data_IF_210048712054
#
_entry.id   IF_210048712054
#
_cell.length_a   1.000
_cell.length_b   1.000
_cell.length_c   1.000
_cell.angle_alpha   90.00
_cell.angle_beta   90.00
_cell.angle_gamma   90.00
#
_symmetry.space_group_name_H-M   'P 1'
#
loop_
_entity.id
_entity.type
_entity.pdbx_description
1 polymer ?
#
# COMPACT_ATOMS: atom_id res chain seq x y z
N UNK A 1 5.42 2.53 27.48
CA UNK A 1 3.93 1.97 27.63
C UNK A 1 3.95 1.95 29.43
N UNK A 2 2.17 1.56 29.63
CA UNK A 2 1.90 1.50 31.15
C UNK A 2 3.02 -0.05 32.02
N UNK A 3 3.31 0.25 33.05
CA UNK A 3 4.16 -0.76 33.32
C UNK A 3 3.91 -2.08 33.26
N UNK A 4 2.61 -2.55 33.45
CA UNK A 4 1.95 -3.57 33.41
C UNK A 4 1.12 -4.05 32.02
N UNK A 5 2.01 -3.51 30.79
CA UNK A 5 1.24 -3.76 29.12
C UNK A 5 1.74 -4.67 28.71
N UNK A 6 2.79 -5.89 29.33
CA UNK A 6 2.94 -7.04 28.97
C UNK A 6 2.40 -8.27 29.85
N UNK A 7 1.64 -8.14 30.91
CA UNK A 7 0.76 -8.60 31.65
C UNK A 7 -1.02 -8.17 31.12
N UNK A 8 -0.82 -7.43 30.49
CA UNK A 8 -2.48 -7.22 29.54
C UNK A 8 -2.85 -8.63 29.20
N UNK A 9 -4.07 -8.70 29.65
CA UNK A 9 -5.40 -9.30 29.25
C UNK A 9 -5.15 -10.03 27.41
N UNK A 10 -5.16 -11.06 26.79
CA UNK A 10 -4.84 -11.48 25.39
C UNK A 10 -5.64 -10.72 24.83
N UNK A 11 -6.64 -10.59 25.23
CA UNK A 11 -7.86 -9.47 24.44
C UNK A 11 -7.66 -8.09 24.88
N UNK A 12 -6.62 -7.74 24.76
CA UNK A 12 -6.31 -6.26 24.92
C UNK A 12 -5.08 -6.15 24.78
N UNK A 13 -4.03 -7.23 24.61
CA UNK A 13 -2.50 -7.00 24.00
C UNK A 13 -2.72 -6.13 22.43
N UNK A 14 -3.98 -6.19 22.00
CA UNK A 14 -3.57 -5.02 20.65
C UNK A 14 -3.43 -3.63 20.69
N UNK A 15 -3.90 -2.97 22.15
CA UNK A 15 -4.05 -1.87 22.54
C UNK A 15 -2.28 -1.41 22.33
N UNK A 16 -1.49 -1.99 22.29
CA UNK A 16 0.00 -2.28 22.71
C UNK A 16 0.92 -2.81 21.55
N UNK A 17 -0.27 -3.31 20.24
CA UNK A 17 0.43 -3.62 19.17
C UNK A 17 1.52 -2.48 18.52
N UNK A 18 2.40 -3.69 18.12
CA UNK A 18 2.93 -2.08 17.23
C UNK A 18 2.73 -2.46 15.55
N UNK A 19 2.87 -0.92 15.38
CA UNK A 19 2.62 -0.92 13.74
C UNK A 19 3.70 -0.56 12.79
N UNK A 20 4.46 -0.78 12.05
CA UNK A 20 5.32 -0.71 11.31
C UNK A 20 5.11 -0.59 9.96
N UNK A 21 5.37 0.48 9.20
CA UNK A 21 5.01 0.40 7.42
C UNK A 21 6.57 0.46 7.23
N UNK A 22 6.76 -0.16 6.19
CA UNK A 22 7.97 -0.50 5.53
C UNK A 22 7.81 0.18 4.21
N UNK A 23 8.84 1.24 3.73
CA UNK A 23 8.58 1.80 2.00
C UNK A 23 10.24 2.01 1.86
N UNK A 24 9.97 2.30 0.63
CA UNK A 24 11.18 2.86 0.24
C UNK A 24 11.04 4.29 -1.01
N UNK A 25 11.80 5.63 -0.98
CA UNK A 25 12.03 6.46 -1.57
C UNK A 25 12.86 6.80 -2.69
N UNK A 26 12.59 6.81 -4.20
CA UNK A 26 13.35 6.62 -4.72
C UNK A 26 13.30 8.04 -5.56
N UNK A 27 12.80 9.14 -4.95
CA UNK A 27 13.45 10.43 -5.23
C UNK A 27 14.78 10.83 -4.25
N UNK A 28 14.81 10.29 -3.26
CA UNK A 28 16.40 10.55 -2.23
C UNK A 28 17.50 10.31 -2.63
N UNK A 29 17.63 10.22 -4.09
CA UNK A 29 18.79 9.21 -4.68
C UNK A 29 20.11 9.86 -4.14
N UNK A 30 21.15 9.54 -3.93
CA UNK A 30 22.86 9.50 -4.05
C UNK A 30 23.54 9.59 -4.97
N UNK A 31 24.45 10.54 -5.08
CA UNK A 31 25.51 10.84 -6.36
C UNK A 31 26.69 10.05 -5.54
N UNK A 32 27.73 9.18 -5.98
CA UNK A 32 28.53 8.82 -5.54
C UNK A 32 29.73 9.87 -5.83
N UNK A 33 29.72 10.97 -4.57
CA UNK A 33 30.65 12.39 -5.20
C UNK A 33 31.61 12.28 -3.86
N UNK A 34 31.40 12.22 -3.31
CA UNK A 34 32.37 11.39 -1.58
C UNK A 34 32.47 10.41 -1.43
N UNK A 35 33.25 9.98 -0.30
CA UNK A 35 33.59 9.01 0.93
C UNK A 35 33.11 9.07 2.36
N UNK A 36 32.90 8.04 2.96
CA UNK A 36 32.91 8.32 4.45
C UNK A 36 33.96 8.79 5.31
N UNK A 37 35.21 8.50 4.75
CA UNK A 37 36.70 8.72 5.07
C UNK A 37 36.71 10.32 5.52
N UNK A 38 35.72 10.97 4.17
CA UNK A 38 35.98 12.45 3.45
C UNK A 38 34.86 13.50 4.46
N UNK A 39 34.38 12.69 4.24
CA UNK A 39 32.59 13.00 5.22
C UNK A 39 32.08 12.28 5.82
N UNK A 40 32.46 11.97 6.77
CA UNK A 40 32.07 11.46 8.01
C UNK A 40 30.78 11.34 8.75
N UNK A 41 30.06 10.53 9.07
CA UNK A 41 28.29 11.09 9.69
C UNK A 41 29.03 11.38 11.20
N UNK A 42 27.88 12.01 11.56
CA UNK A 42 28.03 12.57 13.13
C UNK A 42 27.01 11.86 13.97
N UNK A 43 26.15 11.22 13.23
CA UNK A 43 25.24 10.58 13.96
C UNK A 43 25.33 9.36 13.53
N UNK A 44 26.04 8.16 13.99
CA UNK A 44 26.94 6.87 13.26
C UNK A 44 25.44 6.12 14.05
N UNK A 45 24.28 6.26 13.65
CA UNK A 45 23.50 4.76 14.03
C UNK A 45 22.41 5.46 15.39
N UNK A 46 22.68 6.97 15.99
CA UNK A 46 22.41 7.12 17.14
C UNK A 46 20.92 7.94 17.05
N UNK A 47 20.23 8.11 15.81
CA UNK A 47 19.09 8.65 15.62
C UNK A 47 17.86 7.94 14.86
N UNK A 48 17.89 8.32 13.20
CA UNK A 48 16.90 7.48 12.66
C UNK A 48 17.33 6.50 12.04
N UNK A 49 18.61 7.35 11.01
CA UNK A 49 19.23 6.50 10.08
C UNK A 49 20.10 5.58 10.74
N UNK A 50 20.19 3.86 10.05
CA UNK A 50 20.98 2.80 10.64
C UNK A 50 22.79 3.21 10.74
N UNK A 51 23.45 2.19 11.28
CA UNK A 51 24.83 2.35 11.32
C UNK A 51 25.23 1.84 10.32
N UNK A 52 26.12 2.93 9.52
CA UNK A 52 26.50 2.42 8.23
C UNK A 52 27.54 1.09 7.78
N UNK A 53 28.51 1.01 8.80
CA UNK A 53 29.57 0.48 8.55
C UNK A 53 28.88 -1.27 8.81
N UNK A 54 28.74 -1.58 9.95
CA UNK A 54 27.57 -2.09 10.15
C UNK A 54 26.58 -2.75 9.22
N UNK A 55 25.77 -2.18 8.41
CA UNK A 55 25.04 -2.13 7.57
C UNK A 55 25.73 -2.88 6.04
N UNK A 56 26.86 -1.62 5.66
CA UNK A 56 27.62 -2.28 4.34
C UNK A 56 28.31 -3.79 4.84
N UNK A 57 28.90 -3.96 5.61
CA UNK A 57 29.06 -5.10 6.08
C UNK A 57 28.24 -6.62 5.99
N UNK A 58 27.25 -6.20 7.01
CA UNK A 58 25.91 -6.85 6.47
C UNK A 58 25.16 -6.95 4.93
N UNK A 59 25.54 -6.24 4.29
CA UNK A 59 25.27 -6.31 2.80
C UNK A 59 25.87 -6.94 2.10
N UNK A 60 27.40 -6.57 2.09
CA UNK A 60 28.22 -7.59 1.68
C UNK A 60 28.47 -9.14 2.12
N UNK A 61 27.44 -9.69 2.99
CA UNK A 61 27.62 -10.77 3.69
C UNK A 61 26.50 -11.32 2.82
N UNK A 62 25.28 -10.94 3.18
CA UNK A 62 23.82 -11.42 2.57
C UNK A 62 23.18 -10.83 1.07
N UNK A 63 23.67 -10.08 0.76
CA UNK A 63 23.13 -9.55 -0.94
C UNK A 63 23.28 -10.86 -1.88
N UNK A 64 24.81 -11.79 -1.66
CA UNK A 64 24.27 -12.60 -2.96
C UNK A 64 23.43 -14.01 -2.37
N UNK A 65 23.46 -14.25 -0.90
CA UNK A 65 22.66 -15.07 -0.56
C UNK A 65 21.23 -15.07 -0.42
N UNK A 66 20.83 -14.07 -0.13
CA UNK A 66 19.41 -13.54 -0.39
C UNK A 66 19.25 -13.81 -1.71
N UNK A 67 17.86 -14.20 -1.73
CA UNK A 67 17.25 -14.21 -3.45
C UNK A 67 15.84 -13.26 -3.19
N UNK A 68 15.66 -12.46 -4.28
CA UNK A 68 14.29 -12.32 -4.59
C UNK A 68 13.50 -13.17 -4.99
N UNK A 69 12.63 -13.31 -5.20
CA UNK A 69 11.08 -14.28 -5.28
C UNK A 69 10.64 -13.40 -6.42
N UNK A 70 10.12 -14.25 -7.04
CA UNK A 70 9.38 -13.84 -8.36
C UNK A 70 7.91 -13.38 -7.75
N UNK A 71 7.35 -12.50 -8.46
CA UNK A 71 5.95 -11.29 -8.03
C UNK A 71 4.79 -12.53 -8.55
N UNK A 72 3.98 -13.15 -7.58
CA UNK A 72 3.02 -14.19 -7.46
C UNK A 72 1.81 -13.31 -7.91
N UNK A 73 1.35 -11.90 -7.16
CA UNK A 73 0.33 -11.09 -6.82
C UNK A 73 -0.02 -9.95 -7.76
N UNK A 74 1.09 -9.39 -8.50
CA UNK A 74 0.57 -8.43 -9.75
C UNK A 74 1.99 -8.69 -10.67
N UNK A 75 1.55 -8.09 -11.62
CA UNK A 75 2.14 -7.65 -13.28
C UNK A 75 3.32 -5.98 -12.41
N UNK A 76 3.93 -6.25 -11.08
CA UNK A 76 4.41 -5.34 -10.48
C UNK A 76 6.15 -5.74 -11.21
N UNK A 77 6.40 -6.55 -11.96
CA UNK A 77 7.62 -6.68 -12.91
C UNK A 77 7.79 -5.04 -13.44
N UNK A 78 6.88 -4.72 -14.35
CA UNK A 78 7.41 -3.22 -14.79
C UNK A 78 8.10 -1.92 -13.82
N UNK A 79 7.54 -2.25 -12.63
CA UNK A 79 8.03 -1.09 -11.41
C UNK A 79 9.41 -1.57 -10.96
N UNK A 80 9.37 -3.12 -10.57
CA UNK A 80 10.83 -3.26 -10.65
C UNK A 80 11.88 -3.34 -11.08
N UNK A 81 11.52 -3.49 -12.15
CA UNK A 81 12.57 -3.49 -13.44
C UNK A 81 13.13 -1.79 -13.72
N UNK A 82 12.25 -0.69 -13.70
CA UNK A 82 12.63 0.43 -13.93
C UNK A 82 13.36 0.95 -12.37
N UNK A 83 13.31 0.22 -11.13
CA UNK A 83 13.91 0.57 -10.04
C UNK A 83 15.39 0.15 -9.88
N UNK A 84 14.78 -0.96 -10.85
CA UNK A 84 16.40 -2.29 -10.62
C UNK A 84 17.77 -1.56 -11.44
N UNK A 85 17.56 -0.44 -12.19
CA UNK A 85 18.82 0.16 -12.82
C UNK A 85 19.33 0.86 -12.00
N UNK A 86 20.30 0.54 -11.86
CA UNK A 86 21.44 1.21 -10.75
C UNK A 86 22.05 2.15 -11.76
N UNK A 87 21.39 3.32 -11.45
CA UNK A 87 21.84 4.66 -12.11
C UNK A 87 23.50 4.92 -12.08
N UNK A 88 24.33 4.67 -13.21
CA UNK A 88 25.63 5.21 -13.48
C UNK A 88 25.85 6.71 -12.41
N UNK A 89 26.82 6.53 -11.49
CA UNK A 89 27.23 7.65 -10.40
C UNK A 89 26.14 7.42 -9.55
N UNK A 90 25.72 7.12 -8.96
CA UNK A 90 24.72 6.87 -7.89
C UNK A 90 25.31 6.28 -6.81
N UNK A 91 25.38 6.19 -5.53
CA UNK A 91 25.81 6.01 -4.25
C UNK A 91 24.70 5.17 -3.65
N UNK A 92 23.53 5.91 -3.63
CA UNK A 92 22.50 5.46 -3.46
C UNK A 92 21.09 5.58 -4.31
N UNK A 93 20.43 4.44 -4.36
CA UNK A 93 19.50 4.42 -5.47
C UNK A 93 17.97 5.05 -4.74
N UNK A 94 17.97 5.49 -3.23
CA UNK A 94 16.68 5.72 -2.44
C UNK A 94 16.99 5.73 -1.35
N UNK A 95 16.37 6.05 -0.12
CA UNK A 95 16.28 5.90 0.93
C UNK A 95 14.87 4.74 1.43
N UNK A 96 15.18 3.50 2.61
CA UNK A 96 14.47 2.80 2.89
C UNK A 96 14.12 3.21 4.13
N UNK A 97 12.71 3.23 4.41
CA UNK A 97 12.13 3.13 5.95
C UNK A 97 11.39 2.03 6.51
N UNK A 98 11.72 1.92 8.07
CA UNK A 98 10.48 1.08 8.49
C UNK A 98 10.50 2.18 9.70
N UNK A 99 9.03 2.12 9.93
CA UNK A 99 8.48 3.55 10.62
C UNK A 99 6.93 3.30 11.40
N UNK A 100 6.57 3.58 12.14
CA UNK A 100 5.29 3.61 13.40
C UNK A 100 4.56 3.93 12.17
N UNK A 101 3.37 3.10 11.79
CA UNK A 101 2.79 3.80 10.90
C UNK A 101 1.48 3.89 12.16
N UNK A 102 1.06 3.86 13.24
CA UNK A 102 -0.02 4.40 14.02
C UNK A 102 0.09 6.18 14.21
N UNK A 103 1.40 6.04 14.83
CA UNK A 103 1.71 7.56 15.04
C UNK A 103 2.23 8.81 13.62
N UNK A 104 2.68 8.24 12.66
CA UNK A 104 3.44 8.45 11.32
C UNK A 104 5.04 9.27 11.88
N UNK A 105 5.69 8.17 12.98
CA UNK A 105 6.64 8.42 13.27
C UNK A 105 7.74 7.98 12.92
N UNK A 106 9.06 8.61 12.47
CA UNK A 106 10.34 7.95 12.12
C UNK A 106 10.76 7.27 13.21
N UNK A 107 11.25 5.61 13.40
CA UNK A 107 11.70 5.28 14.86
C UNK A 107 13.41 5.42 14.78
N UNK A 108 13.96 5.06 15.45
CA UNK A 108 15.25 4.67 15.71
C UNK A 108 15.94 3.73 14.90
N UNK A 109 16.72 4.15 14.44
CA UNK A 109 17.85 2.88 13.34
C UNK A 109 16.25 2.39 12.25
N UNK A 110 15.43 3.29 12.10
CA UNK A 110 14.37 2.43 10.91
C UNK A 110 14.48 3.06 9.17
N UNK A 111 15.73 3.88 9.00
CA UNK A 111 15.95 4.32 7.88
C UNK A 111 17.44 3.80 7.28
N UNK A 112 17.39 3.96 5.87
CA UNK A 112 18.62 3.61 5.29
C UNK A 112 18.81 3.30 3.85
N UNK A 113 19.72 3.92 3.33
CA UNK A 113 20.50 3.63 1.90
C UNK A 113 19.74 2.54 1.33
N UNK A 114 19.11 2.71 0.34
CA UNK A 114 18.71 1.62 -0.88
C UNK A 114 19.76 1.49 -2.29
N UNK A 115 20.33 0.32 -2.17
CA UNK A 115 21.75 0.72 -3.41
C UNK A 115 21.11 0.36 -4.79
N UNK A 116 20.21 -0.31 -4.63
CA UNK A 116 18.96 -0.71 -6.10
C UNK A 116 18.06 -1.58 -5.27
N UNK A 117 16.60 -0.23 -5.70
CA UNK A 117 15.47 -0.82 -5.11
C UNK A 117 14.85 -1.25 -3.91
N UNK A 118 13.88 -2.31 -4.11
CA UNK A 118 13.34 -2.45 -2.46
C UNK A 118 14.07 -4.04 -2.04
N UNK A 119 15.87 -4.23 -2.23
CA UNK A 119 15.91 -5.45 -2.42
C UNK A 119 15.55 -5.86 -0.94
N UNK A 120 15.07 -6.84 -0.51
CA UNK A 120 14.78 -7.47 0.52
C UNK A 120 15.92 -7.66 1.96
N UNK A 121 17.10 -8.08 1.13
CA UNK A 121 18.68 -7.40 2.13
C UNK A 121 18.42 -6.33 2.57
N UNK A 122 18.12 -4.73 1.88
CA UNK A 122 18.12 -3.87 2.35
C UNK A 122 17.17 -4.03 3.56
N UNK A 123 15.99 -4.05 3.00
CA UNK A 123 14.43 -3.77 3.90
C UNK A 123 14.56 -4.59 5.33
N UNK A 124 14.86 -6.04 5.19
CA UNK A 124 14.87 -6.70 5.83
C UNK A 124 16.33 -6.20 7.28
N UNK A 125 17.30 -5.81 7.11
CA UNK A 125 17.92 -4.87 7.55
C UNK A 125 17.61 -3.69 8.74
N UNK A 126 16.59 -2.88 8.32
CA UNK A 126 16.08 -1.53 8.20
C UNK A 126 15.00 -2.06 9.08
N UNK A 127 14.19 -3.09 9.10
CA UNK A 127 13.31 -3.62 9.84
C UNK A 127 13.54 -4.36 10.67
N UNK A 128 14.65 -5.41 10.59
CA UNK A 128 15.17 -5.77 12.15
C UNK A 128 16.06 -4.63 13.09
N UNK A 129 16.80 -3.54 12.44
CA UNK A 129 17.41 -2.67 13.19
C UNK A 129 16.59 -2.42 14.20
N UNK A 130 15.69 -1.51 13.76
CA UNK A 130 14.28 -0.73 14.40
C UNK A 130 13.57 -1.30 15.31
N UNK A 131 13.39 -3.43 15.15
CA UNK A 131 12.54 -3.71 16.18
C UNK A 131 13.60 -4.22 17.31
N UNK A 132 15.55 -4.06 17.30
CA UNK A 132 15.86 -4.22 18.50
C UNK A 132 15.72 -3.06 19.06
N UNK A 133 15.29 -1.93 18.79
CA UNK A 133 14.73 -0.82 20.06
C UNK A 133 13.78 -1.16 21.43
N UNK A 134 12.86 -1.79 20.40
CA UNK A 134 11.43 -2.49 21.41
C UNK A 134 10.45 -2.99 19.82
N UNK A 135 10.36 -4.04 20.94
CA UNK A 135 9.34 -5.30 20.14
C UNK A 135 8.18 -5.67 21.01
N UNK A 136 6.97 -4.59 21.16
CA UNK A 136 6.00 -5.91 21.95
C UNK A 136 5.36 -6.80 21.53
N UNK A 137 4.99 -7.88 22.55
CA UNK A 137 3.93 -9.29 22.24
C UNK A 137 3.02 -8.68 21.01
N UNK A 138 2.64 -7.88 20.66
CA UNK A 138 1.62 -8.03 18.86
C UNK A 138 2.78 -7.23 18.35
N UNK A 139 3.14 -7.69 17.27
CA UNK A 139 3.53 -6.94 15.85
C UNK A 139 2.27 -6.89 14.78
N UNK A 140 2.68 -5.66 13.98
CA UNK A 140 1.62 -5.31 12.73
C UNK A 140 2.51 -4.86 11.68
N UNK A 141 2.96 -5.69 10.87
CA UNK A 141 4.46 -5.24 9.48
C UNK A 141 3.42 -5.27 8.28
N UNK A 142 3.07 -3.87 7.76
CA UNK A 142 2.51 -2.95 6.50
C UNK A 142 3.70 -2.88 5.49
N UNK A 143 3.48 -3.89 4.46
CA UNK A 143 4.62 -2.92 3.29
C UNK A 143 3.67 -3.67 1.94
N UNK A 144 3.74 -2.68 0.94
CA UNK A 144 3.32 -2.45 -0.49
C UNK A 144 3.32 -3.65 -0.87
N UNK A 145 4.67 -4.74 -0.54
CA UNK A 145 4.65 -6.56 -1.21
C UNK A 145 4.84 -7.28 -0.08
N UNK A 146 4.35 -7.04 1.44
CA UNK A 146 3.99 -7.74 2.51
C UNK A 146 3.87 -9.15 1.73
N UNK A 147 2.76 -9.40 1.27
CA UNK A 147 2.38 -10.89 0.45
C UNK A 147 3.45 -11.44 -0.20
N UNK A 148 4.83 -10.69 -0.65
CA UNK A 148 5.86 -11.59 -1.45
C UNK A 148 6.78 -11.39 -0.02
N UNK A 149 6.88 -10.40 0.92
CA UNK A 149 8.33 -10.42 1.73
C UNK A 149 8.42 -11.11 2.61
N UNK A 150 6.78 -11.43 3.06
CA UNK A 150 6.88 -12.38 4.41
C UNK A 150 6.97 -13.97 4.29
N UNK A 151 6.91 -14.43 3.41
CA UNK A 151 6.61 -15.93 3.10
C UNK A 151 8.25 -16.22 3.67
N UNK A 152 9.38 -15.68 2.63
CA UNK A 152 10.70 -16.13 3.58
C UNK A 152 11.19 -15.56 4.66
N UNK A 153 10.54 -14.68 5.35
CA UNK A 153 11.08 -13.42 6.12
C UNK A 153 11.41 -14.71 7.36
N UNK A 154 10.81 -15.63 7.78
CA UNK A 154 11.75 -16.12 9.03
C UNK A 154 13.03 -16.58 8.50
N UNK A 155 12.90 -17.27 7.25
CA UNK A 155 14.00 -18.38 6.70
C UNK A 155 15.24 -17.19 6.50
N UNK A 156 14.88 -16.35 6.32
CA UNK A 156 16.14 -15.25 6.38
C UNK A 156 16.25 -14.36 7.32
N UNK A 157 15.77 -14.16 8.15
CA UNK A 157 15.85 -13.50 9.71
C UNK A 157 16.67 -14.87 10.37
N UNK A 158 16.77 -16.05 9.91
CA UNK A 158 17.53 -17.53 10.63
C UNK A 158 19.15 -17.38 10.07
N UNK A 159 19.43 -16.82 9.00
CA UNK A 159 20.49 -16.94 8.26
C UNK A 159 21.04 -15.57 8.53
N UNK A 160 20.79 -14.32 8.80
CA UNK A 160 21.22 -13.23 9.79
C UNK A 160 21.64 -13.41 11.13
N UNK A 161 22.56 -12.68 11.81
CA UNK A 161 22.49 -13.12 13.10
C UNK A 161 21.79 -12.80 14.30
N UNK A 162 21.55 -13.01 15.14
CA UNK A 162 20.51 -13.04 16.30
C UNK A 162 19.96 -11.89 15.95
N UNK A 163 18.65 -11.56 15.83
CA UNK A 163 17.71 -10.71 15.54
C UNK A 163 16.45 -10.73 15.85
N UNK A 164 15.22 -9.44 16.38
CA UNK A 164 14.15 -9.89 16.89
C UNK A 164 13.34 -10.85 16.41
N UNK A 165 12.87 -11.24 15.39
CA UNK A 165 12.11 -11.98 14.83
C UNK A 165 12.79 -13.62 14.89
N UNK A 166 13.98 -13.57 14.73
CA UNK A 166 14.59 -15.28 14.87
C UNK A 166 15.13 -15.52 16.00
N UNK A 167 14.71 -14.79 17.42
CA UNK A 167 14.99 -15.48 18.86
C UNK A 167 13.61 -15.54 19.23
N UNK A 168 12.40 -15.17 18.80
CA UNK A 168 11.10 -15.34 18.60
C UNK A 168 10.55 -15.32 17.97
N UNK A 169 10.54 -17.21 17.40
CA UNK A 169 9.70 -17.44 16.09
C UNK A 169 8.80 -17.66 15.82
N UNK A 170 7.80 -17.79 17.11
CA UNK A 170 6.56 -18.15 17.36
C UNK A 170 5.70 -16.70 17.65
N UNK A 171 6.56 -15.65 17.65
CA UNK A 171 5.50 -14.64 17.72
C UNK A 171 4.17 -14.10 16.58
N UNK A 172 2.94 -13.66 17.44
CA UNK A 172 1.91 -13.28 16.53
C UNK A 172 2.71 -11.97 15.92
N UNK A 173 2.66 -12.34 14.30
CA UNK A 173 3.01 -10.88 13.77
C UNK A 173 2.01 -11.03 12.10
N UNK A 174 0.93 -9.53 12.69
CA UNK A 174 0.10 -9.62 10.86
C UNK A 174 0.76 -9.07 10.28
N UNK A 175 0.45 -9.36 9.35
CA UNK A 175 1.02 -8.75 7.95
C UNK A 175 -0.11 -7.82 7.19
N UNK A 176 0.34 -7.01 6.27
CA UNK A 176 -1.28 -6.25 5.83
C UNK A 176 -0.57 -4.94 5.21
N UNK A 177 -1.27 -5.34 3.87
CA UNK A 177 -1.18 -4.10 2.79
C UNK A 177 -1.28 -2.91 3.07
N UNK A 178 -1.01 -2.09 2.69
CA UNK A 178 -1.44 -0.44 2.83
C UNK A 178 -2.47 -0.35 1.86
N UNK A 179 -4.05 0.22 2.71
CA UNK A 179 -4.93 0.59 1.82
C UNK A 179 -5.11 0.99 0.44
N UNK A 180 -3.88 2.18 0.01
CA UNK A 180 -4.04 2.61 -1.27
C UNK A 180 -3.59 2.00 -1.98
N UNK A 181 -2.45 1.19 -1.58
CA UNK A 181 -1.97 -0.07 -2.70
C UNK A 181 -2.69 -1.63 -2.52
N UNK A 182 -3.55 -1.96 -1.71
CA UNK A 182 -3.86 -3.49 -1.65
C UNK A 182 -4.89 -3.69 -2.72
N UNK A 183 -5.70 -2.68 -3.63
CA UNK A 183 -6.82 -2.77 -4.77
C UNK A 183 -5.33 -3.20 -5.84
N UNK A 184 -4.44 -2.62 -6.07
CA UNK A 184 -3.23 -3.59 -7.10
C UNK A 184 -2.79 -4.58 -7.46
N UNK A 185 -3.13 -5.86 -5.69
CA UNK A 185 -2.87 -7.18 -6.02
C UNK A 185 -4.00 -7.83 -6.56
N UNK A 186 -3.68 -8.82 -6.52
CA UNK A 186 -4.83 -9.93 -7.44
C UNK A 186 -5.62 -10.44 -5.77
N UNK A 187 -6.62 -10.68 -6.47
CA UNK A 187 -8.26 -10.60 -5.00
C UNK A 187 -7.70 -11.69 -3.94
N UNK A 188 -6.89 -12.57 -4.03
CA UNK A 188 -6.49 -13.02 -2.79
C UNK A 188 -5.71 -12.62 -1.79
N UNK A 189 -4.51 -11.54 -2.26
CA UNK A 189 -4.17 -10.85 -1.35
C UNK A 189 -4.80 -9.06 -1.16
N UNK A 190 -5.83 -9.28 -1.74
CA UNK A 190 -6.90 -8.33 -1.20
C UNK A 190 -7.67 -8.51 -0.05
N UNK A 191 -8.11 -10.04 -0.08
CA UNK A 191 -8.58 -10.71 0.65
C UNK A 191 -8.30 -11.05 2.32
N UNK A 192 -6.93 -10.99 2.20
CA UNK A 192 -6.21 -11.83 3.27
C UNK A 192 -5.51 -10.76 3.82
N UNK A 193 -4.67 -9.77 3.54
CA UNK A 193 -4.02 -8.20 4.03
C UNK A 193 -5.13 -7.44 4.01
N UNK A 194 -6.21 -7.40 3.99
CA UNK A 194 -7.28 -6.06 3.89
C UNK A 194 -7.45 -5.91 5.58
N UNK A 195 -6.46 -4.33 6.04
CA UNK A 195 -7.18 -3.88 7.14
C UNK A 195 -8.64 -3.80 7.85
N UNK A 196 -9.45 -3.63 6.91
CA UNK A 196 -11.07 -4.05 7.14
C UNK A 196 -11.48 -5.29 7.55
N UNK A 197 -10.57 -5.96 7.59
CA UNK A 197 -10.93 -7.65 8.15
C UNK A 197 -9.87 -7.96 8.77
N UNK A 198 -9.14 -7.48 9.71
CA UNK A 198 -8.06 -8.12 10.20
C UNK A 198 -8.35 -7.17 11.71
N UNK A 199 -8.62 -7.98 12.81
CA UNK A 199 -8.96 -8.01 14.15
C UNK A 199 -7.70 -6.94 15.16
N UNK A 200 -7.87 -5.94 15.43
CA UNK A 200 -7.15 -5.09 16.53
C UNK A 200 -6.26 -4.34 15.84
N UNK A 201 -6.61 -3.39 14.74
CA UNK A 201 -6.14 -2.85 13.44
C UNK A 201 -6.72 -1.20 14.05
N UNK A 202 -8.15 -1.42 14.31
CA UNK A 202 -8.72 -0.56 14.18
C UNK A 202 -8.80 0.75 12.88
N UNK A 203 -9.06 1.87 12.81
CA UNK A 203 -8.89 2.65 11.03
C UNK A 203 -7.84 2.91 10.93
N UNK A 204 -6.71 2.32 11.27
CA UNK A 204 -5.37 2.54 10.68
C UNK A 204 -5.15 2.48 9.00
N UNK A 205 -4.67 3.19 8.36
CA UNK A 205 -4.60 2.94 6.77
C UNK A 205 -3.70 2.32 6.28
N UNK A 206 -2.18 2.44 6.90
CA UNK A 206 -1.07 2.04 6.63
C UNK A 206 -0.09 3.18 5.65
N UNK A 207 -0.41 4.21 5.38
CA UNK A 207 0.01 5.10 3.92
C UNK A 207 0.94 6.07 5.04
N UNK A 208 1.53 5.72 6.20
CA UNK A 208 2.35 6.82 6.70
C UNK A 208 4.13 6.87 6.03
N UNK A 209 4.26 6.17 5.41
CA UNK A 209 5.44 6.49 4.52
C UNK A 209 5.53 7.12 3.76
N UNK A 210 4.17 7.27 2.87
CA UNK A 210 3.75 7.74 1.66
C UNK A 210 3.89 9.31 2.42
N UNK A 211 2.88 9.41 3.28
CA UNK A 211 2.61 10.66 4.16
C UNK A 211 4.20 11.46 4.25
N UNK A 212 4.97 11.16 4.84
CA UNK A 212 5.91 11.52 5.12
C UNK A 212 7.48 11.85 4.29
N UNK A 213 7.12 10.83 3.06
CA UNK A 213 7.80 11.31 1.93
C UNK A 213 7.67 12.25 1.31
N UNK A 214 6.21 12.85 1.49
CA UNK A 214 6.32 14.32 1.21
C UNK A 214 6.57 15.27 1.69
N UNK A 215 6.84 15.30 2.47
CA UNK A 215 7.61 16.73 3.57
C UNK A 215 9.18 15.94 3.12
N UNK A 216 9.58 15.45 3.06
CA UNK A 216 11.09 15.18 2.69
C UNK A 216 11.54 15.25 1.30
N UNK A 217 10.67 14.95 0.25
CA UNK A 217 11.11 14.90 -1.06
C UNK A 217 11.76 16.40 -1.28
N UNK A 218 10.80 17.82 -0.41
CA UNK A 218 11.73 19.14 -1.37
C UNK A 218 13.15 19.16 -0.99
N UNK A 219 13.65 17.99 0.25
CA UNK A 219 15.40 17.62 0.00
C UNK A 219 15.81 17.30 -0.63
N UNK A 220 15.15 16.17 -1.41
CA UNK A 220 15.78 15.37 -2.45
C UNK A 220 16.73 15.98 -3.38
N UNK A 221 16.90 16.65 -4.20
CA UNK A 221 17.64 17.56 -4.72
C UNK A 221 19.01 18.28 -3.86
N UNK A 222 18.68 18.83 -3.25
CA UNK A 222 20.00 18.81 -2.01
C UNK A 222 20.88 17.65 -1.69
N UNK A 223 20.27 17.12 -0.71
CA UNK A 223 20.28 15.73 -0.17
C UNK A 223 21.76 14.82 -1.20
N UNK A 224 20.68 15.15 -2.75
CA UNK A 224 21.17 13.52 -3.59
C UNK A 224 22.67 14.08 -3.71
N UNK A 225 23.76 15.34 -3.78
CA UNK A 225 24.68 15.92 -4.47
C UNK A 225 25.52 16.14 -2.76
N UNK A 226 25.21 15.87 -1.68
CA UNK A 226 25.98 15.58 -0.15
C UNK A 226 26.66 14.34 -0.22
N UNK A 227 27.70 14.44 0.34
CA UNK A 227 28.69 13.32 0.68
C UNK A 227 27.53 12.72 1.81
N UNK A 228 28.08 11.62 2.45
CA UNK A 228 27.53 10.44 2.98
C UNK A 228 27.27 10.86 4.16
N UNK A 229 27.88 11.78 4.88
CA UNK A 229 28.03 11.73 6.07
C UNK A 229 27.15 13.26 5.97
N UNK A 230 27.22 14.22 5.52
CA UNK A 230 26.33 15.36 5.43
C UNK A 230 25.07 15.31 4.98
N UNK A 231 24.69 14.12 4.15
CA UNK A 231 23.21 13.47 3.73
C UNK A 231 22.65 13.54 4.88
N UNK A 232 23.22 11.97 5.65
CA UNK A 232 22.69 11.15 7.04
C UNK A 232 22.03 12.31 8.01
N UNK A 233 23.58 13.49 8.07
CA UNK A 233 23.25 14.18 9.26
C UNK A 233 21.37 15.22 8.72
N UNK A 234 21.70 15.22 7.72
CA UNK A 234 20.61 16.26 7.24
C UNK A 234 18.85 15.18 7.15
N UNK A 235 19.47 14.31 7.12
CA UNK A 235 18.12 13.08 7.04
C UNK A 235 17.98 13.12 8.82
N UNK A 236 18.75 12.89 9.47
CA UNK A 236 17.96 12.55 10.69
C UNK A 236 17.64 13.98 11.46
N UNK A 237 18.34 15.23 11.35
CA UNK A 237 17.48 16.29 11.61
C UNK A 237 16.19 16.39 11.08
N UNK A 238 16.01 16.45 9.89
CA UNK A 238 14.44 16.69 9.14
C UNK A 238 13.81 15.44 9.76
N UNK A 239 14.22 14.03 10.18
CA UNK A 239 13.19 13.31 10.82
C UNK A 239 12.89 13.53 12.54
N UNK A 240 13.94 14.12 13.18
CA UNK A 240 13.88 15.09 14.04
C UNK A 240 12.58 16.09 14.30
N UNK A 241 12.38 16.74 13.44
CA UNK A 241 11.83 17.86 13.06
C UNK A 241 10.63 17.22 13.05
N UNK A 242 10.55 16.79 12.15
CA UNK A 242 9.19 15.94 11.97
C UNK A 242 8.53 15.05 13.09
N UNK A 243 9.01 14.51 13.63
CA UNK A 243 8.53 13.57 14.81
C UNK A 243 9.01 14.75 16.35
N UNK A 244 9.22 15.69 16.31
CA UNK A 244 9.06 16.62 17.71
C UNK A 244 7.34 17.58 17.05
N UNK A 245 7.55 17.64 15.82
CA UNK A 245 5.99 18.53 15.22
C UNK A 245 4.55 17.11 15.53
N UNK A 246 5.02 16.16 15.26
CA UNK A 246 4.42 15.07 15.56
C UNK A 246 4.28 14.83 16.98
N UNK A 247 5.19 15.06 17.79
CA UNK A 247 4.84 15.19 19.10
C UNK A 247 3.86 16.33 19.95
N UNK A 248 4.18 17.43 19.53
CA UNK A 248 4.24 18.80 20.26
C UNK A 248 2.32 18.93 19.86
N UNK A 249 2.08 17.97 18.49
CA UNK A 249 0.68 18.32 17.82
C UNK A 249 -0.17 17.24 18.38
N UNK A 250 0.21 16.20 18.92
CA UNK A 250 0.17 14.73 18.86
C UNK A 250 -1.56 15.05 20.02
N UNK A 251 -1.36 15.39 21.50
CA UNK A 251 -2.09 15.53 22.10
C UNK A 251 -3.58 16.25 21.39
N UNK A 252 -3.13 17.52 21.24
CA UNK A 252 -4.42 18.04 20.49
C UNK A 252 -4.69 17.42 18.89
N UNK A 253 -4.42 16.44 17.96
CA UNK A 253 -4.93 15.24 17.43
C UNK A 253 -5.39 14.51 17.71
N UNK A 254 -4.94 13.63 18.36
CA UNK A 254 -5.93 12.75 19.31
C UNK A 254 -7.26 13.33 19.84
N UNK A 255 -6.80 14.09 20.51
CA UNK A 255 -8.35 14.45 20.87
C UNK A 255 -9.58 14.77 19.87
N UNK A 256 -9.04 15.65 18.83
CA UNK A 256 -9.93 15.64 18.13
C UNK A 256 -10.29 14.38 17.14
N UNK A 257 -9.20 13.35 16.96
CA UNK A 257 -9.69 12.30 16.48
C UNK A 257 -10.48 11.63 17.20
N UNK A 258 -10.58 11.91 19.00
CA UNK A 258 -11.23 10.67 19.25
C UNK A 258 -12.45 11.15 19.35
N UNK A 259 -13.16 12.60 19.07
CA UNK A 259 -14.16 13.24 19.19
C UNK A 259 -15.12 13.21 18.08
N UNK A 260 -14.33 13.10 16.92
CA UNK A 260 -14.55 12.90 15.65
C UNK A 260 -14.97 11.23 15.37
N UNK A 261 -14.68 9.91 16.57
CA UNK A 261 -14.67 8.78 16.41
C UNK A 261 -15.93 8.13 16.96
N UNK A 262 -15.75 9.06 18.08
CA UNK A 262 -17.25 9.10 18.93
C UNK A 262 -18.83 9.17 17.87
N UNK A 263 -18.54 10.28 17.43
CA UNK A 263 -19.63 10.60 16.24
C UNK A 263 -19.52 9.94 15.43
N UNK A 264 -19.22 9.39 14.87
CA UNK A 264 -18.75 8.46 13.67
C UNK A 264 -19.28 7.23 13.87
N UNK A 265 -18.73 6.55 14.97
CA UNK A 265 -19.16 5.45 16.11
C UNK A 265 -20.75 5.17 15.84
N UNK A 266 -21.57 6.05 16.26
CA UNK A 266 -22.67 6.01 16.65
C UNK A 266 -23.40 5.91 14.92
N UNK A 267 -22.99 6.92 13.73
CA UNK A 267 -23.61 6.25 12.29
C UNK A 267 -23.20 5.33 11.81
N UNK A 268 -22.03 4.78 12.19
CA UNK A 268 -21.35 3.88 12.07
C UNK A 268 -22.56 2.05 12.09
N UNK A 269 -22.95 2.40 13.20
CA UNK A 269 -23.68 1.30 14.54
C UNK A 269 -25.37 1.71 14.02
N UNK A 270 -25.71 2.70 13.71
CA UNK A 270 -26.70 2.60 13.32
C UNK A 270 -27.29 2.01 11.79
N UNK A 271 -26.05 2.83 10.58
CA UNK A 271 -26.11 2.32 9.35
C UNK A 271 -25.72 0.31 9.58
N UNK A 272 -25.09 -0.08 10.73
CA UNK A 272 -24.87 -1.66 10.59
C UNK A 272 -26.06 -2.10 11.17
N UNK A 273 -27.02 -1.62 12.17
CA UNK A 273 -27.89 -2.26 12.72
C UNK A 273 -29.31 -2.18 11.46
N UNK A 274 -29.23 -1.20 10.80
CA UNK A 274 -30.40 -1.45 10.00
C UNK A 274 -29.75 -2.18 8.78
N UNK A 275 -28.87 -1.94 8.85
CA UNK A 275 -28.63 -3.60 7.37
C UNK A 275 -28.92 -4.20 7.85
N UNK A 276 -28.24 -4.44 9.09
CA UNK A 276 -27.93 -6.17 9.39
C UNK A 276 -29.59 -6.53 9.94
N UNK A 277 -30.55 -5.60 10.08
CA UNK A 277 -32.02 -5.72 10.62
C UNK A 277 -32.55 -6.34 9.28
N UNK A 278 -32.09 -5.92 8.14
CA UNK A 278 -32.43 -6.39 6.08
C UNK A 278 -32.74 -7.90 6.81
N UNK A 279 -31.43 -8.61 7.29
CA UNK A 279 -31.56 -10.29 7.15
C UNK A 279 -31.96 -10.43 8.36
N UNK A 280 -32.64 -12.10 7.93
CA UNK A 280 -32.78 -13.00 9.11
C UNK A 280 -32.39 -13.36 10.10
N UNK A 281 -32.77 -13.43 11.53
CA UNK A 281 -31.61 -13.64 12.62
C UNK A 281 -31.15 -14.74 12.50
N UNK A 282 -30.99 -15.80 11.75
CA UNK A 282 -30.39 -17.17 11.65
C UNK A 282 -29.42 -16.91 10.88
N UNK A 283 -29.60 -16.22 9.76
CA UNK A 283 -28.36 -15.72 8.33
C UNK A 283 -27.25 -14.98 9.42
N UNK A 284 -27.56 -14.09 10.44
CA UNK A 284 -26.27 -13.18 11.14
C UNK A 284 -25.74 -13.95 11.91
N UNK A 285 -26.70 -14.53 12.63
CA UNK A 285 -25.89 -15.48 13.65
C UNK A 285 -24.93 -16.64 12.54
N UNK A 286 -25.32 -17.38 11.56
CA UNK A 286 -24.66 -18.24 10.55
C UNK A 286 -23.65 -17.77 10.40
N UNK A 287 -23.51 -16.59 9.57
CA UNK A 287 -22.11 -15.53 9.33
C UNK A 287 -21.77 -14.54 10.48
N UNK A 288 -22.03 -14.55 11.39
CA UNK A 288 -20.80 -14.23 12.46
C UNK A 288 -19.98 -15.48 13.27
N UNK A 289 -21.14 -16.06 12.94
CA UNK A 289 -19.92 -17.57 13.46
C UNK A 289 -18.75 -18.39 12.49
N UNK A 290 -19.24 -17.50 11.19
CA UNK A 290 -17.86 -17.71 10.01
C UNK A 290 -16.79 -16.98 10.57
N UNK A 291 -17.43 -15.48 10.68
CA UNK A 291 -16.49 -14.17 10.47
C UNK A 291 -15.54 -14.86 11.68
N UNK A 292 -16.02 -15.14 12.73
CA UNK A 292 -15.17 -15.61 14.38
C UNK A 292 -13.98 -16.57 14.41
N UNK A 293 -15.00 -17.61 13.55
CA UNK A 293 -13.81 -19.35 12.97
C UNK A 293 -12.87 -18.67 12.54
N UNK A 294 -13.19 -17.64 11.24
CA UNK A 294 -12.27 -17.52 10.49
C UNK A 294 -11.27 -16.50 11.16
N UNK A 295 -11.70 -15.50 11.87
CA UNK A 295 -10.43 -14.62 12.49
C UNK A 295 -9.78 -15.03 13.84
N UNK A 296 -10.17 -16.65 14.29
CA UNK A 296 -9.50 -17.36 15.05
C UNK A 296 -8.54 -18.05 14.45
N UNK A 297 -8.96 -18.59 13.69
CA UNK A 297 -8.20 -19.32 12.73
C UNK A 297 -8.12 -19.39 11.01
N UNK A 298 -7.36 -18.52 10.49
CA UNK A 298 -7.40 -18.71 8.85
C UNK A 298 -7.15 -19.84 8.24
N UNK A 299 -6.95 -20.93 8.54
CA UNK A 299 -7.13 -22.25 7.71
C UNK A 299 -8.54 -22.24 7.96
N UNK A 300 -9.76 -21.98 8.56
CA UNK A 300 -11.11 -21.76 8.04
C UNK A 300 -11.58 -21.35 6.57
N UNK A 301 -12.52 -21.94 5.90
CA UNK A 301 -12.72 -20.76 5.33
C UNK A 301 -12.86 -19.34 5.18
N UNK A 302 -12.39 -18.45 4.61
CA UNK A 302 -12.90 -17.20 4.63
C UNK A 302 -14.42 -16.97 4.00
N UNK A 303 -14.42 -16.15 4.74
CA UNK A 303 -16.39 -16.07 4.56
C UNK A 303 -16.71 -14.75 3.45
N UNK A 304 -15.59 -14.08 3.61
CA UNK A 304 -15.32 -12.73 2.57
C UNK A 304 -14.63 -13.13 1.22
N UNK A 305 -14.47 -14.76 1.49
CA UNK A 305 -13.68 -14.93 0.01
C UNK A 305 -15.17 -14.88 -1.24
N UNK A 306 -15.25 -14.46 -1.91
CA UNK A 306 -16.23 -14.18 -3.53
C UNK A 306 -15.85 -15.87 -4.05
N UNK A 307 -16.81 -16.90 -3.96
CA UNK A 307 -17.05 -17.96 -4.20
C UNK A 307 -16.64 -17.86 -6.11
N UNK A 308 -17.48 -17.14 -6.44
CA UNK A 308 -17.95 -16.90 -7.81
C UNK A 308 -16.60 -16.34 -8.96
N UNK A 309 -16.50 -17.31 -10.07
CA UNK A 309 -15.81 -16.82 -11.22
C UNK A 309 -16.38 -15.07 -11.88
N UNK A 310 -15.94 -14.19 -11.59
CA UNK A 310 -15.66 -12.96 -11.93
C UNK A 310 -15.57 -12.82 -13.09
N UNK A 311 -16.02 -13.15 -14.18
CA UNK A 311 -16.31 -12.67 -15.41
C UNK A 311 -15.53 -11.35 -16.23
N UNK A 312 -14.71 -11.08 -16.53
CA UNK A 312 -14.06 -9.60 -17.04
C UNK A 312 -15.21 -9.57 -18.18
N UNK A 313 -15.24 -8.17 -18.49
CA UNK A 313 -15.86 -7.36 -19.37
C UNK A 313 -15.61 -8.06 -21.00
N UNK A 314 -14.66 -8.36 -20.64
CA UNK A 314 -14.25 -9.19 -22.21
C UNK A 314 -14.77 -10.63 -22.47
N UNK A 315 -14.76 -11.19 -21.26
CA UNK A 315 -15.32 -12.54 -21.13
C UNK A 315 -16.85 -12.72 -21.37
N UNK A 316 -17.47 -11.87 -20.68
CA UNK A 316 -18.90 -10.96 -20.43
C UNK A 316 -19.47 -10.81 -22.42
N UNK A 317 -18.39 -9.71 -22.58
CA UNK A 317 -18.70 -9.54 -24.25
C UNK A 317 -18.56 -10.77 -25.16
N UNK A 318 -17.58 -11.82 -24.44
CA UNK A 318 -17.52 -13.08 -25.59
C UNK A 318 -18.88 -13.65 -25.50
N UNK A 319 -18.99 -13.92 -24.12
CA UNK A 319 -20.72 -14.93 -23.90
C UNK A 319 -21.62 -14.17 -24.61
N UNK A 320 -21.98 -12.98 -24.33
CA UNK A 320 -23.17 -12.37 -25.01
C UNK A 320 -22.95 -12.15 -26.72
N UNK A 321 -21.91 -12.50 -27.71
CA UNK A 321 -21.73 -12.58 -28.74
C UNK A 321 -21.85 -13.92 -29.07
N UNK A 322 -21.53 -14.82 -28.04
CA UNK A 322 -21.80 -16.68 -29.06
C UNK A 322 -23.31 -16.56 -28.56
N UNK A 323 -24.15 -15.91 -27.39
CA UNK A 323 -25.13 -16.26 -27.33
C UNK A 323 -26.06 -15.33 -28.46
N UNK A 324 -25.53 -14.10 -29.10
CA UNK A 324 -26.24 -13.47 -30.06
C UNK A 324 -26.13 -14.49 -31.45
N UNK A 325 -24.91 -14.84 -31.66
CA UNK A 325 -24.91 -15.71 -32.71
C UNK A 325 -25.40 -16.98 -32.41
N UNK A 326 -26.05 -17.81 -31.82
CA UNK A 326 -26.81 -19.03 -31.67
C UNK A 326 -28.36 -18.45 -31.70
N UNK A 327 -28.37 -17.68 -31.20
CA UNK A 327 -30.06 -17.06 -31.62
C UNK A 327 -30.37 -16.64 -32.80
N UNK A 328 -29.45 -15.95 -33.74
CA UNK A 328 -29.59 -16.11 -35.18
C UNK A 328 -29.55 -16.93 -36.15
N UNK A 329 -28.38 -17.96 -35.45
CA UNK A 329 -28.37 -19.57 -35.87
C UNK A 329 -30.01 -20.15 -36.01
N UNK A 330 -30.43 -19.86 -34.57
CA UNK A 330 -31.84 -20.55 -34.71
C UNK A 330 -32.75 -20.02 -35.05
N UNK A 331 -33.03 -18.97 -35.45
CA UNK A 331 -34.11 -17.38 -35.99
C UNK A 331 -35.08 -17.20 -35.05
N UNK A 332 -34.29 -17.09 -33.70
CA UNK A 332 -35.53 -16.61 -32.87
C UNK A 332 -34.71 -15.16 -32.16
N UNK A 333 -34.03 -15.10 -32.97
CA UNK A 333 -33.06 -13.14 -32.73
C UNK A 333 -34.92 -12.16 -33.16
N UNK A 334 -35.16 -11.72 -31.89
CA UNK A 334 -36.16 -10.58 -32.04
C UNK A 334 -35.43 -9.30 -32.00
N UNK A 335 -34.29 -8.47 -32.54
CA UNK A 335 -33.82 -7.37 -32.67
C UNK A 335 -34.93 -6.07 -33.39
N UNK A 336 -34.44 -5.07 -32.31
CA UNK A 336 -35.05 -3.64 -32.84
C UNK A 336 -34.25 -2.99 -34.39
N UNK A 337 -33.37 -3.32 -34.41
CA UNK A 337 -32.31 -2.97 -35.14
C UNK A 337 -31.83 -4.35 -36.24
N UNK A 338 -31.23 -4.09 -37.34
CA UNK A 338 -30.77 -4.96 -38.21
C UNK A 338 -29.09 -4.87 -37.49
N UNK A 339 -28.28 -4.01 -37.20
CA UNK A 339 -26.74 -3.55 -37.64
C UNK A 339 -26.61 -3.62 -35.40
N UNK A 340 -27.60 -3.48 -34.71
CA UNK A 340 -27.56 -3.08 -33.55
C UNK A 340 -27.94 -4.71 -32.33
N UNK A 341 -26.94 -5.28 -31.75
CA UNK A 341 -27.69 -6.15 -30.83
C UNK A 341 -28.24 -5.19 -29.04
N UNK A 342 -28.81 -5.78 -28.70
CA UNK A 342 -28.73 -5.38 -27.50
C UNK A 342 -27.75 -5.14 -26.40
N UNK A 343 -26.92 -6.36 -26.67
CA UNK A 343 -25.87 -6.47 -25.58
C UNK A 343 -24.76 -4.88 -25.98
N UNK A 344 -24.37 -5.16 -27.87
CA UNK A 344 -24.02 -4.03 -28.19
C UNK A 344 -24.58 -2.45 -28.06
N UNK A 345 -25.91 -2.38 -27.89
CA UNK A 345 -26.27 -0.83 -27.27
C UNK A 345 -25.94 -0.59 -26.30
N UNK A 346 -26.36 -1.67 -25.43
CA UNK A 346 -25.95 -1.34 -23.75
C UNK A 346 -24.30 -0.98 -23.91
N UNK A 347 -23.36 -1.53 -24.10
CA UNK A 347 -22.07 -1.47 -24.76
C UNK A 347 -21.86 -0.19 -24.60
N UNK A 348 -22.54 0.28 -26.21
CA UNK A 348 -22.16 1.68 -26.47
C UNK A 348 -22.73 2.49 -25.70
N UNK A 349 -23.68 2.61 -25.30
CA UNK A 349 -23.95 3.29 -23.93
C UNK A 349 -23.44 3.83 -22.74
N UNK A 350 -22.66 2.48 -22.11
CA UNK A 350 -21.73 2.76 -21.30
C UNK A 350 -20.48 3.37 -21.55
N UNK A 351 -19.75 3.12 -22.79
CA UNK A 351 -18.80 3.42 -23.44
C UNK A 351 -19.03 5.12 -23.87
N UNK A 352 -20.00 5.38 -23.93
CA UNK A 352 -20.93 6.61 -24.47
C UNK A 352 -20.86 7.62 -23.19
N UNK A 353 -21.35 6.90 -22.04
CA UNK A 353 -21.60 7.38 -20.29
C UNK A 353 -19.84 7.44 -19.99
N UNK A 354 -18.96 6.67 -19.75
CA UNK A 354 -18.20 7.08 -19.58
C UNK A 354 -16.99 8.13 -20.53
N UNK A 355 -17.00 7.96 -21.42
CA UNK A 355 -16.53 8.78 -22.46
C UNK A 355 -16.62 10.49 -21.64
N UNK A 356 -18.11 10.68 -21.73
CA UNK A 356 -18.85 11.95 -21.37
C UNK A 356 -18.27 11.95 -19.77
N UNK A 357 -18.17 11.28 -19.03
CA UNK A 357 -17.34 11.39 -17.63
C UNK A 357 -15.91 11.63 -18.40
N UNK A 358 -15.56 10.88 -18.50
CA UNK A 358 -14.13 11.41 -18.66
C UNK A 358 -13.36 12.83 -19.41
N UNK A 359 -14.32 13.34 -20.38
CA UNK A 359 -14.34 14.40 -20.90
C UNK A 359 -14.82 15.51 -19.56
N UNK A 360 -15.83 15.71 -18.96
CA UNK A 360 -16.31 16.32 -18.03
C UNK A 360 -15.20 16.74 -17.12
N UNK A 361 -14.36 15.17 -16.66
CA UNK A 361 -13.33 15.31 -15.57
C UNK A 361 -11.98 16.02 -16.09
N UNK A 362 -11.95 15.59 -17.68
CA UNK A 362 -10.33 16.47 -18.07
C UNK A 362 -10.95 17.65 -18.17
N UNK A 363 -11.69 18.36 -18.38
CA UNK A 363 -12.24 19.73 -18.51
C UNK A 363 -12.13 20.37 -17.39
N UNK A 364 -12.94 19.78 -16.51
CA UNK A 364 -12.54 20.26 -14.91
C UNK A 364 -11.19 20.93 -14.40
N UNK A 365 -10.13 19.78 -14.62
CA UNK A 365 -9.40 19.62 -14.65
C UNK A 365 -7.74 20.42 -15.30
N UNK A 366 -9.08 21.31 -16.40
CA UNK A 366 -7.77 22.24 -17.03
C UNK A 366 -8.29 23.62 -15.95
N UNK A 367 -6.89 23.52 -15.87
CA UNK A 367 -6.43 24.66 -15.32
C UNK A 367 -6.26 26.19 -15.98
N UNK A 368 -6.49 27.41 -15.15
CA UNK A 368 -6.11 28.49 -15.67
C UNK A 368 -4.35 28.55 -16.50
N UNK A 369 -4.00 27.20 -16.92
CA UNK A 369 -2.52 27.54 -17.48
C UNK A 369 -2.37 26.28 -18.09
N UNK A 370 -3.51 25.80 -18.40
CA UNK A 370 -3.83 24.86 -19.87
C UNK A 370 -3.27 25.24 -20.88
N UNK A 371 -2.10 24.20 -21.18
CA UNK A 371 -1.36 24.20 -22.95
C UNK A 371 -2.63 24.70 -23.91
N UNK A 372 -2.09 24.79 -24.70
CA UNK A 372 -3.12 24.66 -26.03
C UNK A 372 -2.98 23.20 -26.25
N UNK A 373 -2.33 22.34 -26.46
CA UNK A 373 -2.67 20.84 -26.33
C UNK A 373 -3.43 20.15 -25.49
N UNK A 374 -3.43 20.82 -24.70
CA UNK A 374 -4.80 19.90 -23.22
C UNK A 374 -6.26 20.60 -23.98
N UNK A 375 -6.20 21.85 -23.77
CA UNK A 375 -7.18 22.50 -24.49
C UNK A 375 -7.76 22.24 -26.20
N UNK A 376 -6.95 21.48 -27.01
CA UNK A 376 -7.51 21.24 -28.20
C UNK A 376 -8.27 19.68 -27.95
N UNK A 377 -7.29 18.58 -27.38
CA UNK A 377 -7.79 17.53 -26.78
C UNK A 377 -9.06 17.52 -25.96
N UNK A 378 -9.47 18.22 -25.28
CA UNK A 378 -10.58 18.08 -24.65
C UNK A 378 -11.75 18.96 -25.88
N UNK A 379 -11.45 19.71 -26.31
CA UNK A 379 -12.22 20.13 -27.00
C UNK A 379 -12.33 19.33 -28.52
N UNK A 380 -11.68 18.74 -28.59
CA UNK A 380 -11.95 17.53 -29.95
C UNK A 380 -12.86 16.17 -29.21
N UNK A 381 -12.48 16.02 -28.13
CA UNK A 381 -13.18 14.99 -27.54
C UNK A 381 -14.95 15.28 -26.99
N UNK A 382 -14.80 16.78 -26.98
CA UNK A 382 -16.00 17.47 -27.01
C UNK A 382 -17.08 17.25 -28.30
N UNK A 383 -16.50 17.38 -29.32
CA UNK A 383 -16.60 17.56 -30.73
C UNK A 383 -17.12 16.02 -31.41
N UNK A 384 -16.28 15.01 -30.72
CA UNK A 384 -16.55 13.64 -30.80
C UNK A 384 -17.59 13.22 -30.75
N UNK A 385 -17.50 13.40 -29.12
CA UNK A 385 -19.21 12.79 -28.43
C UNK A 385 -20.40 13.84 -28.60
N UNK A 386 -20.30 14.48 -29.39
CA UNK A 386 -21.74 16.02 -29.86
C UNK A 386 -21.96 15.10 -31.23
N UNK A 387 -20.96 14.47 -32.41
CA UNK A 387 -21.46 13.87 -33.29
C UNK A 387 -21.90 12.73 -33.49
N UNK A 388 -21.17 11.87 -32.20
CA UNK A 388 -21.59 10.68 -31.52
C UNK A 388 -22.96 10.46 -30.98
N UNK A 389 -23.29 11.37 -30.43
CA UNK A 389 -24.81 11.86 -30.49
C UNK A 389 -25.79 12.31 -31.14
N UNK A 390 -25.49 13.05 -32.32
CA UNK A 390 -26.53 13.42 -33.08
C UNK A 390 -26.26 12.67 -34.72
N UNK A 391 -25.49 11.71 -34.52
CA UNK A 391 -25.54 10.31 -35.68
C UNK A 391 -26.24 9.49 -35.21
N UNK A 392 -27.46 9.37 -33.65
CA UNK A 392 -28.54 9.04 -33.73
C UNK A 392 -29.99 9.07 -34.48
N UNK A 393 -29.79 8.39 -35.69
CA UNK A 393 -31.22 8.84 -36.07
C UNK A 393 -32.71 8.79 -34.94
N UNK A 394 -32.78 10.07 -35.29
CA UNK A 394 -34.31 10.59 -34.53
C UNK A 394 -35.12 9.29 -34.84
N UNK A 395 -36.15 8.72 -33.65
CA UNK A 395 -36.57 7.38 -34.32
C UNK A 395 -37.99 8.65 -34.57
#
# INVERSE_FOLDING_TARGET
MPEDWESAPKEEQWIHALFLAIDANFHLRRKNVSSDEKDPGFNRGFAYIIEEFAYKEYLKMYDKVVQEDKCTCNNHDAIKSATIRRGKGLAASGLGTCQCSRHDMKRPTGAGDVQKGEHYVNMDWIALQTLRHNIPCSLVLLYNIICQWMINLLERCRRYPPNPISEDPDRPIQYLIPKFHLPAHIVECQEEFAFGRAVGVGRTDGEAPERGWAAVNNMAYSTREMGPGARRNMLDDAFGHTNWKKTTEMASTLARCADEAVFQRQRQIEAFEDFAHTFKVEVRKAWTKQVQAWEQDHSNPNPYATADHIMTKKEVRLELAKEEKAALEKGTSCYMDAKMSPSGFILQGLALEWARRKNMYESEDLGPHATPLQESKVLEATINLTRDYDDTPSA
#
